data_IF_274998560229
#
_entry.id   IF_274998560229
#
_cell.length_a   1.000
_cell.length_b   1.000
_cell.length_c   1.000
_cell.angle_alpha   90.00
_cell.angle_beta   90.00
_cell.angle_gamma   90.00
#
_symmetry.space_group_name_H-M   'P 1'
#
loop_
_entity.id
_entity.type
_entity.pdbx_description
1 polymer ?
#
# COMPACT_ATOMS: atom_id res chain seq x y z
N UNK A 1 4.83 27.65 1.02
CA UNK A 1 5.47 25.85 1.05
C UNK A 1 4.46 25.00 1.67
N UNK A 2 3.96 24.11 0.82
CA UNK A 2 3.45 22.90 1.25
C UNK A 2 4.11 21.76 0.89
N UNK A 3 4.79 21.41 1.90
CA UNK A 3 5.48 20.05 1.99
C UNK A 3 4.42 19.10 2.21
N UNK A 4 3.76 18.66 1.87
CA UNK A 4 3.34 17.46 2.04
C UNK A 4 3.81 16.03 1.78
N UNK A 5 4.53 15.60 2.95
CA UNK A 5 4.96 14.17 2.97
C UNK A 5 4.03 13.39 2.93
N UNK A 6 4.02 12.29 1.54
CA UNK A 6 2.71 11.38 1.36
C UNK A 6 3.28 10.44 2.89
N UNK A 7 2.20 10.71 3.54
CA UNK A 7 2.01 9.58 4.16
C UNK A 7 1.49 8.47 4.08
N UNK A 8 2.29 7.09 3.79
CA UNK A 8 1.80 6.16 3.19
C UNK A 8 2.49 4.96 3.52
N UNK A 9 2.37 3.93 2.93
CA UNK A 9 3.56 2.83 2.97
C UNK A 9 5.00 3.11 2.64
N UNK A 10 6.08 3.12 3.23
CA UNK A 10 6.76 3.13 3.30
C UNK A 10 7.73 1.64 2.34
N UNK A 11 7.99 2.42 1.38
CA UNK A 11 8.62 1.43 -0.44
C UNK A 11 7.54 0.06 -0.03
N UNK A 12 6.16 0.22 -0.80
CA UNK A 12 5.10 -1.03 -1.16
C UNK A 12 5.79 -1.57 -1.57
N UNK A 13 6.27 -2.05 -2.97
CA UNK A 13 6.99 -2.40 -4.01
C UNK A 13 7.86 -3.90 -3.52
N UNK A 14 8.86 -2.86 -2.31
CA UNK A 14 9.71 -3.84 -1.72
C UNK A 14 8.79 -4.84 -0.55
N UNK A 15 7.70 -4.28 0.07
CA UNK A 15 6.87 -5.34 1.29
C UNK A 15 6.37 -5.97 0.62
N UNK A 16 5.76 -5.76 -0.91
CA UNK A 16 4.82 -6.32 -1.59
C UNK A 16 5.80 -7.78 -2.02
N UNK A 17 7.19 -7.56 -2.43
CA UNK A 17 7.53 -8.49 -2.75
C UNK A 17 8.78 -9.54 -1.97
N UNK A 18 8.75 -8.37 -0.34
CA UNK A 18 8.92 -9.41 0.79
C UNK A 18 7.70 -10.63 0.71
N UNK A 19 6.49 -10.22 1.12
CA UNK A 19 5.44 -11.17 0.92
C UNK A 19 5.67 -12.51 -0.12
N UNK A 20 5.60 -12.02 -1.25
CA UNK A 20 5.96 -13.05 -2.39
C UNK A 20 7.06 -14.11 -2.09
N UNK A 21 8.14 -13.65 -1.55
CA UNK A 21 9.51 -14.32 -0.96
C UNK A 21 8.85 -15.32 0.26
N UNK A 22 8.40 -14.94 1.05
CA UNK A 22 7.14 -15.57 2.14
C UNK A 22 6.60 -16.71 1.46
N UNK A 23 5.85 -16.11 0.65
CA UNK A 23 4.77 -17.22 0.18
C UNK A 23 5.27 -18.25 -0.61
N UNK A 24 6.36 -17.97 -1.25
CA UNK A 24 7.11 -18.95 -2.06
C UNK A 24 8.08 -20.22 -1.40
N UNK A 25 7.93 -19.92 0.27
CA UNK A 25 8.14 -20.77 1.30
C UNK A 25 7.77 -20.95 2.11
N UNK A 26 6.57 -20.70 2.46
CA UNK A 26 5.44 -20.31 3.60
C UNK A 26 4.77 -22.13 3.08
N UNK A 27 4.52 -23.12 4.08
CA UNK A 27 4.10 -24.48 3.92
C UNK A 27 2.69 -24.16 3.58
N UNK A 28 2.08 -24.73 2.59
CA UNK A 28 0.41 -24.68 2.56
C UNK A 28 -0.23 -25.69 1.79
N UNK A 29 -0.70 -26.90 2.36
CA UNK A 29 -1.81 -28.01 1.55
C UNK A 29 -1.05 -28.67 0.72
N UNK A 30 0.40 -28.82 1.45
CA UNK A 30 1.45 -29.79 0.20
C UNK A 30 2.30 -29.45 -0.31
N UNK A 31 2.11 -27.96 -0.72
CA UNK A 31 3.27 -27.02 -1.50
C UNK A 31 3.09 -25.83 -0.40
N UNK A 32 3.18 -24.81 -0.95
CA UNK A 32 3.62 -23.42 -0.69
C UNK A 32 2.50 -22.30 -0.57
N UNK A 33 2.35 -21.23 -0.01
CA UNK A 33 1.38 -20.70 -0.21
C UNK A 33 1.30 -20.06 -1.78
N UNK A 34 2.67 -19.96 -2.79
CA UNK A 34 2.43 -19.08 -3.55
C UNK A 34 1.99 -20.17 -4.15
N UNK A 35 1.87 -21.63 -4.42
CA UNK A 35 1.24 -22.29 -5.10
C UNK A 35 -0.59 -22.41 -5.43
N UNK A 36 -0.90 -21.21 -4.33
CA UNK A 36 -2.52 -21.24 -4.12
C UNK A 36 -2.75 -19.66 -4.86
N UNK A 37 -3.07 -20.15 -6.13
CA UNK A 37 -3.75 -19.18 -7.09
C UNK A 37 -4.06 -17.74 -6.61
N UNK A 38 -5.34 -18.18 -5.24
CA UNK A 38 -5.64 -16.81 -4.82
C UNK A 38 -4.91 -15.93 -4.12
N UNK A 39 -3.87 -16.82 -3.46
CA UNK A 39 -2.49 -15.96 -2.75
C UNK A 39 -1.91 -15.02 -3.86
N UNK A 40 -1.46 -16.06 -4.69
CA UNK A 40 -0.54 -15.61 -6.27
C UNK A 40 -1.17 -14.03 -6.60
N UNK A 41 -2.55 -14.07 -6.90
CA UNK A 41 -3.51 -13.47 -7.53
C UNK A 41 -3.49 -12.22 -6.69
N UNK A 42 -3.57 -12.23 -5.97
CA UNK A 42 -3.84 -11.17 -4.61
C UNK A 42 -2.78 -10.07 -4.40
N UNK A 43 -1.47 -10.79 -4.28
CA UNK A 43 -0.26 -10.24 -4.52
C UNK A 43 0.16 -9.47 -5.84
N UNK A 44 -0.07 -10.53 -6.70
CA UNK A 44 0.30 -10.17 -8.02
C UNK A 44 -0.14 -8.49 -8.08
N UNK A 45 -1.66 -8.64 -7.71
CA UNK A 45 -1.94 -7.15 -7.69
C UNK A 45 -2.05 -6.08 -6.83
N UNK A 46 -1.08 -6.30 -5.74
CA UNK A 46 -1.00 -5.10 -5.06
C UNK A 46 0.36 -4.67 -5.84
N UNK A 47 1.11 -5.74 -6.00
CA UNK A 47 2.42 -5.28 -7.22
C UNK A 47 1.98 -4.50 -7.92
N UNK A 48 1.11 -4.75 -8.85
CA UNK A 48 0.72 -3.89 -9.99
C UNK A 48 0.34 -2.44 -9.98
N UNK A 49 -0.46 -2.46 -8.50
CA UNK A 49 -0.84 -1.45 -8.10
C UNK A 49 0.15 -0.25 -7.61
N UNK A 50 1.01 -1.10 -7.23
CA UNK A 50 2.28 -0.58 -6.67
C UNK A 50 2.82 0.40 -7.72
N UNK A 51 3.04 -0.39 -8.80
CA UNK A 51 3.91 -0.22 -9.92
C UNK A 51 3.37 1.00 -10.46
N UNK A 52 1.90 0.76 -10.54
CA UNK A 52 0.82 2.07 -11.43
C UNK A 52 1.11 3.50 -10.57
N UNK A 53 1.13 3.20 -9.15
CA UNK A 53 1.61 4.16 -8.25
C UNK A 53 2.42 4.73 -8.63
N UNK A 54 3.77 3.77 -8.71
CA UNK A 54 5.20 4.74 -8.58
C UNK A 54 4.75 5.24 -10.32
N UNK A 55 4.28 5.36 -11.18
CA UNK A 55 4.42 5.64 -12.56
C UNK A 55 3.78 7.53 -12.62
N UNK A 56 2.40 6.80 -11.12
CA UNK A 56 1.82 8.23 -11.15
C UNK A 56 2.61 9.46 -10.24
N UNK A 57 3.21 8.72 -9.56
CA UNK A 57 4.23 9.56 -8.96
C UNK A 57 5.45 10.21 -9.73
N UNK A 58 5.58 9.28 -10.80
CA UNK A 58 7.10 10.28 -11.62
C UNK A 58 6.50 10.99 -12.84
N UNK A 59 4.91 10.50 -13.44
CA UNK A 59 4.34 11.76 -13.91
C UNK A 59 4.67 13.33 -13.06
N UNK A 60 4.16 12.95 -11.70
CA UNK A 60 3.92 14.28 -10.85
C UNK A 60 5.40 15.01 -10.71
N UNK A 61 6.14 14.13 -10.51
CA UNK A 61 7.28 14.19 -10.53
C UNK A 61 8.10 15.56 -11.94
N UNK A 62 7.90 14.77 -12.92
CA UNK A 62 8.42 15.15 -14.70
C UNK A 62 7.40 16.46 -14.71
N UNK A 63 6.43 16.82 -14.24
CA UNK A 63 5.58 18.15 -14.85
C UNK A 63 5.72 19.04 -13.26
N UNK A 64 6.62 18.52 -12.42
CA UNK A 64 7.53 19.42 -11.15
C UNK A 64 8.67 19.96 -11.94
N UNK A 65 9.05 19.23 -12.07
CA UNK A 65 10.70 19.82 -12.84
C UNK A 65 10.54 20.57 -14.27
N UNK A 66 9.27 20.62 -14.86
CA UNK A 66 9.12 21.23 -15.99
C UNK A 66 8.88 22.13 -15.72
N UNK A 67 8.68 22.67 -14.16
CA UNK A 67 7.89 23.88 -13.73
C UNK A 67 6.70 24.16 -13.64
N UNK A 68 5.91 23.56 -14.09
CA UNK A 68 3.84 23.06 -14.52
C UNK A 68 3.73 23.03 -13.11
N UNK A 69 2.71 23.91 -13.19
CA UNK A 69 1.87 23.65 -11.80
C UNK A 69 1.79 22.30 -11.53
N UNK A 70 1.40 22.10 -9.82
CA UNK A 70 0.88 21.12 -9.65
C UNK A 70 -0.49 21.09 -9.38
N UNK A 71 -0.85 19.21 -9.91
CA UNK A 71 -2.11 18.89 -10.57
C UNK A 71 -2.65 18.44 -9.60
N UNK A 72 -3.82 17.41 -9.51
CA UNK A 72 -4.48 16.48 -8.34
C UNK A 72 -3.89 15.58 -8.05
N UNK A 73 -2.39 15.38 -8.51
CA UNK A 73 -2.16 14.06 -8.40
C UNK A 73 -1.17 13.78 -7.25
N UNK A 74 -1.22 14.73 -6.23
CA UNK A 74 -0.61 14.79 -4.84
C UNK A 74 -2.05 13.72 -4.24
N UNK A 75 -3.15 14.74 -4.46
CA UNK A 75 -4.26 13.78 -3.57
C UNK A 75 -4.63 12.49 -3.74
N UNK A 76 -4.56 12.26 -5.42
CA UNK A 76 -4.53 10.64 -5.93
C UNK A 76 -3.72 9.86 -5.40
N UNK A 77 -2.32 10.34 -5.01
CA UNK A 77 -1.05 9.45 -4.71
C UNK A 77 -1.24 9.31 -2.81
N UNK A 78 -1.97 10.40 -2.24
CA UNK A 78 -2.16 10.16 -0.82
C UNK A 78 -3.37 9.33 -0.53
N UNK A 79 -4.27 9.96 -1.85
CA UNK A 79 -5.68 8.28 -1.20
C UNK A 79 -5.14 6.62 -1.24
N UNK A 80 -4.67 6.59 -2.95
CA UNK A 80 -4.00 5.22 -3.56
C UNK A 80 -3.46 4.66 -2.64
N UNK A 81 -2.08 5.61 -1.95
CA UNK A 81 -0.98 4.84 -1.25
C UNK A 81 -1.49 4.40 -0.03
N UNK A 82 -2.41 4.83 0.61
CA UNK A 82 -3.00 4.70 2.15
C UNK A 82 -3.85 3.68 2.29
N UNK A 83 -4.79 3.55 0.59
CA UNK A 83 -5.60 2.41 0.75
C UNK A 83 -4.54 1.16 0.28
N UNK A 84 -3.71 1.21 -0.58
CA UNK A 84 -2.74 0.15 -1.10
C UNK A 84 -1.90 -0.56 0.05
N UNK A 85 -1.74 0.66 1.56
CA UNK A 85 -0.92 0.30 2.41
C UNK A 85 -1.49 -0.46 3.77
N UNK A 86 -3.07 -0.19 3.15
CA UNK A 86 -4.09 -1.14 4.06
C UNK A 86 -3.94 -2.19 3.50
N UNK A 87 -4.42 -2.68 2.32
CA UNK A 87 -4.53 -3.90 1.70
C UNK A 87 -3.40 -4.78 1.65
N UNK A 88 -2.03 -4.22 1.59
CA UNK A 88 -0.50 -4.95 1.82
C UNK A 88 -0.48 -5.50 3.45
N UNK A 89 -1.05 -4.54 4.32
CA UNK A 89 -1.48 -5.27 5.87
C UNK A 89 -2.18 -6.41 6.18
N UNK A 90 -3.29 -6.21 5.44
CA UNK A 90 -4.67 -7.27 5.47
C UNK A 90 -4.12 -8.23 4.44
N UNK A 91 -3.19 -8.38 3.31
CA UNK A 91 -2.76 -9.73 2.72
C UNK A 91 -1.50 -9.82 3.51
N UNK A 92 -0.78 -9.26 4.75
CA UNK A 92 0.03 -10.27 5.12
C UNK A 92 -0.35 -10.82 6.27
N UNK A 93 -1.62 -10.17 6.85
CA UNK A 93 -1.68 -10.55 8.04
C UNK A 93 -2.83 -12.31 7.66
N UNK A 94 -3.72 -12.23 6.68
CA UNK A 94 -4.10 -13.72 5.85
C UNK A 94 -2.81 -14.64 5.70
N UNK A 95 -1.90 -13.82 4.52
CA UNK A 95 -0.78 -14.97 4.69
C UNK A 95 -0.16 -15.29 5.53
N UNK A 96 0.58 -14.67 6.78
CA UNK A 96 1.12 -15.04 7.93
C UNK A 96 0.65 -15.94 8.62
N UNK A 97 -0.60 -15.16 9.08
CA UNK A 97 -1.66 -15.87 10.31
C UNK A 97 -1.06 -15.30 11.40
N UNK A 98 -1.17 -16.17 12.26
CA UNK A 98 -0.66 -16.33 13.47
C UNK A 98 1.03 -15.49 14.21
N UNK A 99 1.37 -15.94 12.88
CA UNK A 99 3.14 -15.13 12.68
C UNK A 99 2.85 -13.81 12.43
N UNK A 100 2.01 -13.35 12.16
CA UNK A 100 1.92 -11.65 11.91
C UNK A 100 1.09 -11.19 13.32
N UNK A 101 0.91 -11.89 14.09
CA UNK A 101 0.24 -11.90 16.09
C UNK A 101 1.32 -11.93 16.68
N UNK A 102 2.45 -12.47 16.74
CA UNK A 102 3.51 -12.65 17.04
C UNK A 102 4.52 -11.33 17.40
N UNK A 103 5.00 -10.44 18.21
CA UNK A 103 5.43 -9.56 18.10
C UNK A 103 7.49 -10.09 18.22
N UNK A 104 7.05 -11.39 17.34
CA UNK A 104 8.42 -12.01 17.66
C UNK A 104 8.62 -13.01 16.51
N UNK A 105 10.05 -12.90 15.77
CA UNK A 105 10.91 -13.34 14.58
C UNK A 105 10.27 -14.89 14.44
N UNK A 106 10.55 -15.64 13.52
CA UNK A 106 10.43 -16.81 13.48
C UNK A 106 10.94 -17.41 12.51
N UNK A 107 11.77 -18.38 12.97
CA UNK A 107 12.88 -19.14 10.89
C UNK A 107 11.68 -18.90 9.87
N UNK A 108 10.64 -19.13 10.01
CA UNK A 108 9.81 -18.80 8.73
C UNK A 108 9.56 -17.27 8.37
N UNK A 109 9.52 -16.88 9.11
CA UNK A 109 8.97 -15.26 9.59
C UNK A 109 9.90 -14.57 10.06
N UNK A 110 11.20 -14.13 9.82
CA UNK A 110 12.15 -13.40 10.70
C UNK A 110 11.48 -11.74 11.31
N UNK A 111 10.70 -11.25 9.67
CA UNK A 111 10.72 -10.24 10.55
C UNK A 111 9.03 -9.81 10.81
N UNK A 112 8.62 -11.07 11.72
CA UNK A 112 6.73 -10.96 12.14
C UNK A 112 7.08 -9.74 12.76
N UNK A 113 8.21 -9.14 13.75
CA UNK A 113 7.72 -7.57 14.41
C UNK A 113 7.07 -6.46 13.27
N UNK A 114 7.74 -6.71 12.30
CA UNK A 114 7.69 -5.80 11.22
C UNK A 114 6.04 -5.54 10.64
N UNK A 115 5.64 -6.88 10.55
CA UNK A 115 4.40 -7.64 10.09
C UNK A 115 3.08 -6.97 10.92
N UNK A 116 3.65 -7.53 12.21
CA UNK A 116 2.98 -6.83 13.00
C UNK A 116 2.26 -5.36 13.61
N UNK A 117 3.44 -5.18 13.80
CA UNK A 117 3.68 -3.31 13.37
C UNK A 117 2.58 -2.78 12.72
N UNK A 118 2.67 -2.87 11.62
CA UNK A 118 2.05 -2.33 10.61
C UNK A 118 0.54 -3.01 10.31
N UNK A 119 0.10 -4.20 10.85
CA UNK A 119 -1.01 -4.54 10.80
C UNK A 119 -1.90 -3.41 11.94
N UNK A 120 -1.51 -3.36 13.04
CA UNK A 120 -1.85 -2.38 13.90
C UNK A 120 -1.81 -0.89 13.26
N UNK A 121 -0.75 -0.73 12.80
CA UNK A 121 -0.28 0.92 12.06
C UNK A 121 -1.58 1.19 11.29
N UNK A 122 -1.99 0.18 10.38
CA UNK A 122 -2.22 -0.01 8.82
C UNK A 122 -3.48 1.41 8.41
N UNK A 123 -4.34 1.04 9.79
CA UNK A 123 -5.55 2.32 9.59
C UNK A 123 -5.41 4.04 10.26
N UNK A 124 -4.27 3.80 10.90
CA UNK A 124 -3.61 5.14 10.70
C UNK A 124 -3.72 5.73 9.30
N UNK A 125 -3.25 5.07 8.25
CA UNK A 125 -3.18 5.70 6.98
C UNK A 125 -4.03 6.40 6.29
N UNK A 126 -4.97 5.74 6.35
CA UNK A 126 -6.39 6.30 5.84
C UNK A 126 -6.80 7.34 6.48
N UNK A 127 -6.61 7.94 7.73
CA UNK A 127 -6.86 8.78 8.81
C UNK A 127 -5.88 10.40 8.47
N UNK A 128 -4.37 9.63 8.70
CA UNK A 128 -3.48 10.70 8.76
C UNK A 128 -3.54 11.97 7.90
N UNK A 129 -2.53 13.43 7.98
CA UNK A 129 -3.06 13.77 6.84
C UNK A 129 -4.26 14.07 5.93
N UNK A 130 -5.27 14.22 6.24
CA UNK A 130 -6.17 14.09 5.37
C UNK A 130 -6.96 12.90 5.15
N UNK A 131 -8.21 12.29 5.66
CA UNK A 131 -9.06 11.09 5.40
C UNK A 131 -8.98 11.02 4.11
N UNK A 132 -9.34 9.62 3.54
CA UNK A 132 -9.58 9.21 2.39
C UNK A 132 -11.21 9.39 1.72
N UNK A 133 -11.30 10.09 2.64
CA UNK A 133 -13.01 11.00 2.31
C UNK A 133 -12.68 12.34 2.00
N UNK A 134 -12.13 12.85 2.90
CA UNK A 134 -11.65 14.23 2.10
C UNK A 134 -10.67 14.13 0.65
N UNK A 135 -9.94 13.49 0.90
CA UNK A 135 -9.14 13.29 -0.86
C UNK A 135 -10.40 12.85 -1.47
N UNK A 136 -11.47 11.70 -1.67
CA UNK A 136 -12.09 11.33 -2.71
C UNK A 136 -12.82 12.61 -2.68
N UNK A 137 -13.41 13.42 -2.03
CA UNK A 137 -13.93 14.96 -2.50
C UNK A 137 -13.28 15.61 -2.96
N UNK A 138 -11.88 16.01 -2.75
CA UNK A 138 -10.93 16.84 -3.70
C UNK A 138 -10.86 16.37 -4.91
N UNK A 139 -11.24 14.96 -5.27
CA UNK A 139 -10.80 14.30 -6.23
C UNK A 139 -11.77 14.69 -6.98
N UNK A 140 -13.24 14.17 -6.42
CA UNK A 140 -14.58 14.39 -6.93
C UNK A 140 -14.76 15.89 -7.34
N UNK A 141 -14.86 16.75 -6.53
CA UNK A 141 -14.90 18.49 -7.10
C UNK A 141 -14.01 18.96 -7.99
N UNK A 142 -12.09 18.57 -8.43
CA UNK A 142 -11.49 19.22 -8.53
C UNK A 142 -10.58 18.49 -9.78
N UNK A 143 -11.42 17.21 -9.89
CA UNK A 143 -11.06 16.45 -11.54
C UNK A 143 -11.99 15.93 -11.90
N UNK A 144 -13.50 15.75 -11.28
CA UNK A 144 -14.36 15.40 -11.96
C UNK A 144 -15.13 16.24 -11.87
N UNK A 145 -15.13 17.72 -11.35
CA UNK A 145 -16.27 18.45 -11.70
C UNK A 145 -17.55 18.17 -11.15
N UNK A 146 -17.67 17.29 -9.68
CA UNK A 146 -19.00 16.78 -9.65
C UNK A 146 -19.28 17.94 -7.97
N UNK A 147 -20.55 18.27 -7.79
CA UNK A 147 -21.15 19.45 -7.20
C UNK A 147 -20.88 19.21 -5.58
N UNK A 148 -20.87 20.27 -4.57
CA UNK A 148 -20.32 20.25 -3.16
C UNK A 148 -21.77 19.56 -2.76
N UNK A 149 -21.55 18.32 -2.00
CA UNK A 149 -22.24 18.33 -0.85
C UNK A 149 -22.12 18.79 0.60
#
# INVERSE_FOLDING_TARGET
MYERHSSGARNPIGQVRDLIAVARRLPLDGGTAWDDPRIRQRLSQLLIECEAMRYTRYRALTRQIRGEAPGPEGSILKLTGTEIGVRIADAAGELLGMHALVHQGSELVPDAPRWCNRLVAARQYTISAGTSEIQRNIIGERVLGLPKG
#
